data_IF_389837626646
#
_entry.id   IF_389837626646
#
_cell.length_a   1.000
_cell.length_b   1.000
_cell.length_c   1.000
_cell.angle_alpha   90.00
_cell.angle_beta   90.00
_cell.angle_gamma   90.00
#
_symmetry.space_group_name_H-M   'P 1'
#
loop_
_entity.id
_entity.type
_entity.pdbx_description
1 polymer ?
#
# COMPACT_ATOMS: atom_id res chain seq x y z
N UNK A 1 -10.61 14.00 17.06
CA UNK A 1 -9.29 14.47 16.25
C UNK A 1 -8.74 13.28 15.24
N UNK A 2 -8.34 13.65 14.16
CA UNK A 2 -7.88 12.48 13.20
C UNK A 2 -6.40 12.35 13.18
N UNK A 3 -6.19 11.36 12.74
CA UNK A 3 -4.78 10.78 13.08
C UNK A 3 -4.25 9.65 11.59
N UNK A 4 -3.14 9.24 11.25
CA UNK A 4 -2.67 8.43 10.01
C UNK A 4 -2.69 7.03 10.75
N UNK A 5 -2.81 6.01 10.16
CA UNK A 5 -2.51 4.69 10.57
C UNK A 5 -0.95 4.71 10.06
N UNK A 6 -0.07 4.37 11.13
CA UNK A 6 1.30 4.28 10.40
C UNK A 6 1.53 2.12 10.20
N UNK A 7 0.76 1.45 11.23
CA UNK A 7 0.73 -0.28 11.01
C UNK A 7 -0.61 -0.59 12.17
N UNK A 8 -0.87 -2.08 11.35
CA UNK A 8 -2.02 -2.95 12.47
C UNK A 8 -1.61 -3.95 12.91
N UNK A 9 -2.05 -4.61 13.83
CA UNK A 9 -2.01 -6.07 14.11
C UNK A 9 -3.44 -5.85 15.12
N UNK A 10 -4.09 -7.48 14.52
CA UNK A 10 -5.02 -7.63 14.96
C UNK A 10 -6.20 -6.56 15.14
N UNK A 11 -6.78 -6.07 16.25
CA UNK A 11 -7.44 -4.91 16.26
C UNK A 11 -7.11 -3.64 16.73
N UNK A 12 -5.50 -3.64 17.16
CA UNK A 12 -4.50 -1.76 18.02
C UNK A 12 -3.51 -1.96 16.42
N UNK A 13 -3.71 -0.57 16.42
CA UNK A 13 -3.16 0.39 15.19
C UNK A 13 -2.55 1.41 16.08
N UNK A 14 -1.20 1.69 15.59
CA UNK A 14 -0.83 2.52 15.55
C UNK A 14 -0.86 3.64 14.92
N UNK A 15 -1.41 5.26 15.24
CA UNK A 15 -1.86 6.26 14.86
C UNK A 15 -1.31 7.40 15.07
N UNK A 16 -0.20 7.67 14.24
CA UNK A 16 0.30 9.15 14.06
C UNK A 16 -1.04 10.52 14.46
N UNK A 17 -1.41 11.01 15.21
CA UNK A 17 -2.40 12.20 15.25
C UNK A 17 -1.79 13.47 14.89
N UNK A 18 -2.73 14.41 14.92
CA UNK A 18 -2.61 15.90 14.34
C UNK A 18 -2.03 16.61 15.22
N UNK A 19 -1.26 16.08 16.57
CA UNK A 19 -0.88 16.31 17.62
C UNK A 19 0.53 16.03 17.67
N UNK A 20 1.06 15.34 16.65
CA UNK A 20 2.52 14.35 16.77
C UNK A 20 2.67 13.46 17.36
N UNK A 21 1.69 12.91 18.31
CA UNK A 21 1.54 11.91 19.11
C UNK A 21 1.10 10.69 18.50
N UNK A 22 1.60 9.79 19.01
CA UNK A 22 1.79 8.23 17.98
C UNK A 22 0.91 7.89 19.20
N UNK A 23 -0.78 7.11 18.95
CA UNK A 23 -1.11 6.72 20.28
C UNK A 23 -1.74 4.96 19.46
N UNK A 24 -1.59 4.06 20.50
CA UNK A 24 -2.07 2.76 20.33
C UNK A 24 -3.66 2.86 20.59
N UNK A 25 -4.29 2.48 19.45
CA UNK A 25 -6.18 2.82 19.03
C UNK A 25 -6.55 1.06 18.66
N UNK A 26 -7.41 1.06 19.03
CA UNK A 26 -8.53 0.23 19.12
C UNK A 26 -10.17 0.53 18.15
N UNK A 27 -10.30 -0.01 17.69
CA UNK A 27 -11.58 0.13 17.27
C UNK A 27 -12.89 0.39 18.18
N UNK A 28 -13.49 1.53 17.90
CA UNK A 28 -14.80 1.45 18.93
C UNK A 28 -16.04 0.75 18.60
N UNK A 29 -16.80 -0.36 19.16
CA UNK A 29 -17.08 -1.35 18.40
C UNK A 29 -17.02 -1.93 17.22
N UNK A 30 -17.96 -2.80 17.05
CA UNK A 30 -17.44 -3.92 16.35
C UNK A 30 -18.05 -3.54 14.39
N UNK A 31 -17.90 -2.33 13.90
CA UNK A 31 -18.10 -2.39 12.53
C UNK A 31 -17.86 -1.08 12.14
N UNK A 32 -16.64 -0.88 11.51
CA UNK A 32 -16.27 0.82 10.29
C UNK A 32 -17.08 0.71 9.10
N UNK A 33 -18.67 0.59 8.69
CA UNK A 33 -18.96 0.28 7.64
C UNK A 33 -18.49 0.50 6.48
N UNK A 34 -17.36 1.78 6.58
CA UNK A 34 -16.54 1.70 5.36
C UNK A 34 -15.31 0.58 4.62
N UNK A 35 -15.70 -0.34 6.10
CA UNK A 35 -15.07 -1.55 5.34
C UNK A 35 -15.66 -2.84 4.90
N UNK A 36 -17.02 -2.49 4.70
CA UNK A 36 -17.36 -3.97 4.52
C UNK A 36 -16.59 -4.46 3.00
N UNK A 37 -16.58 -5.82 3.18
CA UNK A 37 -16.16 -6.40 2.26
C UNK A 37 -14.76 -7.01 2.06
N UNK A 38 -13.90 -6.53 3.16
CA UNK A 38 -12.25 -6.70 3.43
C UNK A 38 -12.21 -7.58 4.59
N UNK A 39 -11.08 -8.37 4.43
CA UNK A 39 -10.65 -9.44 5.59
C UNK A 39 -10.10 -8.02 6.99
N UNK A 40 -9.26 -7.39 6.35
CA UNK A 40 -8.59 -6.47 7.26
C UNK A 40 -9.18 -4.89 7.35
N UNK A 41 -10.17 -4.50 8.05
CA UNK A 41 -11.22 -3.32 7.80
C UNK A 41 -10.20 -1.82 7.38
N UNK A 42 -9.02 -1.79 8.19
CA UNK A 42 -8.02 -0.78 7.97
C UNK A 42 -6.75 -1.40 7.49
N UNK A 43 -5.86 -0.34 7.18
CA UNK A 43 -4.58 -0.52 6.48
C UNK A 43 -3.57 0.88 6.94
N UNK A 44 -2.67 0.43 6.89
CA UNK A 44 -1.36 1.73 6.82
C UNK A 44 -1.75 2.92 6.14
N UNK A 45 -1.95 4.07 5.93
CA UNK A 45 -2.50 5.36 4.60
C UNK A 45 -3.36 5.57 5.11
N UNK A 46 -4.34 4.40 5.96
CA UNK A 46 -5.67 5.14 5.96
C UNK A 46 -5.73 6.33 7.10
N UNK A 47 -6.59 7.22 6.89
CA UNK A 47 -6.73 8.63 8.01
C UNK A 47 -8.43 8.31 8.94
N UNK A 48 -8.61 7.98 10.37
CA UNK A 48 -9.01 7.90 10.48
C UNK A 48 -9.19 9.04 12.02
N UNK A 49 -10.54 8.73 12.51
CA UNK A 49 -11.35 9.83 13.43
C UNK A 49 -11.21 9.13 14.49
N UNK A 50 -10.76 9.51 15.40
CA UNK A 50 -10.25 9.34 17.25
C UNK A 50 -11.57 10.07 17.78
N UNK A 51 -12.02 9.04 18.98
CA UNK A 51 -12.83 9.55 19.67
C UNK A 51 -12.79 10.36 20.68
N UNK A 52 -12.39 11.23 21.29
CA UNK A 52 -12.10 12.44 21.52
C UNK A 52 -12.26 12.26 23.17
N UNK A 53 -13.35 12.11 23.66
CA UNK A 53 -13.30 11.37 25.16
C UNK A 53 -12.63 9.73 25.47
N UNK A 54 -11.87 9.45 24.52
CA UNK A 54 -11.21 7.76 24.99
C UNK A 54 -9.52 8.57 25.01
N UNK A 55 -9.00 9.59 24.77
CA UNK A 55 -7.72 10.20 24.35
C UNK A 55 -7.28 9.73 25.64
N UNK A 56 -6.30 9.17 26.19
CA UNK A 56 -5.40 8.81 27.07
C UNK A 56 -4.03 9.41 26.43
N UNK A 57 -2.99 9.33 27.06
CA UNK A 57 -1.71 9.94 26.71
C UNK A 57 -1.11 9.00 25.38
N UNK A 58 -1.36 7.66 25.65
CA UNK A 58 -0.85 6.72 24.63
C UNK A 58 -1.88 5.67 23.42
N UNK A 59 -3.18 6.14 24.29
CA UNK A 59 -4.24 5.32 23.75
C UNK A 59 -5.33 6.14 23.45
N UNK A 60 -6.53 5.61 22.21
CA UNK A 60 -7.42 5.84 21.77
C UNK A 60 -8.39 4.99 21.04
N UNK A 61 -9.66 5.62 20.86
CA UNK A 61 -9.90 4.54 19.92
C UNK A 61 -10.77 4.93 18.72
N UNK A 62 -10.57 4.31 17.72
CA UNK A 62 -11.12 4.75 16.82
C UNK A 62 -12.54 4.74 16.09
N UNK A 63 -13.03 5.65 15.82
CA UNK A 63 -15.05 6.05 15.77
C UNK A 63 -15.34 5.93 14.15
N UNK A 64 -14.23 6.17 13.08
CA UNK A 64 -14.67 6.03 11.66
C UNK A 64 -12.80 5.98 11.25
N UNK A 65 -13.54 6.23 9.52
CA UNK A 65 -12.13 6.04 8.27
C UNK A 65 -12.83 7.47 7.78
N UNK A 66 -11.84 8.04 7.26
CA UNK A 66 -12.32 9.17 6.12
C UNK A 66 -11.89 8.82 4.72
N UNK A 67 -12.89 8.76 4.39
CA UNK A 67 -12.90 8.03 2.67
C UNK A 67 -11.42 8.12 1.67
N UNK A 68 -10.76 6.90 0.71
CA UNK A 68 -9.74 6.77 0.69
C UNK A 68 -9.86 7.61 -0.76
N UNK A 69 -8.82 8.02 -1.13
CA UNK A 69 -8.31 8.34 -2.51
C UNK A 69 -7.97 7.13 -3.34
N UNK A 70 -7.31 6.39 -2.41
CA UNK A 70 -7.51 4.66 -3.78
C UNK A 70 -7.26 3.97 -2.58
N UNK A 71 -6.84 2.35 -2.89
CA UNK A 71 -6.82 1.46 -2.40
C UNK A 71 -5.68 0.31 -2.68
N UNK A 72 -5.05 -0.29 -2.04
CA UNK A 72 -4.04 -0.69 -2.80
C UNK A 72 -3.89 -2.52 -1.90
N UNK A 73 -4.84 -3.76 -2.95
CA UNK A 73 -5.07 -4.94 -2.46
C UNK A 73 -4.39 -5.99 -3.25
N UNK A 74 -4.49 -7.38 -2.19
CA UNK A 74 -4.23 -8.23 -2.72
C UNK A 74 -5.30 -8.88 -2.31
N UNK A 75 -5.82 -10.35 -3.67
CA UNK A 75 -6.31 -11.49 -2.71
C UNK A 75 -5.57 -12.48 -2.11
N UNK A 76 -6.92 -12.69 -1.43
CA UNK A 76 -6.60 -13.91 -0.30
C UNK A 76 -7.16 -15.05 -0.32
N UNK A 77 -6.15 -16.19 -1.28
CA UNK A 77 -6.80 -16.90 -1.44
C UNK A 77 -7.37 -17.99 -0.02
N UNK A 78 -7.15 -17.95 1.18
CA UNK A 78 -7.49 -18.51 1.69
C UNK A 78 -8.97 -17.86 2.55
N UNK A 79 -9.33 -16.87 2.27
CA UNK A 79 -10.26 -15.90 2.95
C UNK A 79 -11.31 -16.00 2.09
N UNK A 80 -10.66 -15.94 0.25
CA UNK A 80 -11.27 -16.20 -0.70
C UNK A 80 -12.36 -14.37 -0.51
N UNK A 81 -11.64 -13.79 -0.15
CA UNK A 81 -11.52 -11.66 -0.09
C UNK A 81 -10.57 -11.46 -0.32
N UNK A 82 -10.75 -9.61 -0.86
CA UNK A 82 -9.52 -8.87 -1.37
C UNK A 82 -9.17 -9.05 0.16
N UNK A 83 -7.43 -8.62 0.34
CA UNK A 83 -6.97 -7.99 1.95
C UNK A 83 -6.61 -6.82 1.26
N UNK A 84 -6.75 -5.87 2.05
CA UNK A 84 -6.04 -4.11 1.78
C UNK A 84 -4.59 -4.45 2.69
N UNK A 85 -3.62 -3.96 1.99
CA UNK A 85 -2.42 -3.57 2.05
C UNK A 85 -1.98 -2.34 2.50
N UNK A 86 -2.77 -1.60 1.69
CA UNK A 86 -2.23 0.17 1.90
C UNK A 86 -3.56 0.97 1.50
N UNK A 87 -3.25 2.28 1.75
CA UNK A 87 -4.50 3.22 1.49
C UNK A 87 -3.78 4.47 1.39
N UNK A 88 -4.41 5.21 0.34
CA UNK A 88 -3.96 6.55 0.10
C UNK A 88 -2.47 6.71 -0.05
N UNK A 89 -2.52 6.07 -1.60
CA UNK A 89 -1.06 5.87 -1.87
C UNK A 89 -0.82 7.36 -3.28
N UNK A 90 0.20 7.79 -2.86
CA UNK A 90 0.41 8.55 -4.14
C UNK A 90 0.91 7.83 -5.06
N UNK A 91 2.19 6.86 -4.85
CA UNK A 91 3.37 5.66 -5.96
C UNK A 91 3.04 5.08 -5.69
N UNK A 92 3.26 4.19 -6.26
CA UNK A 92 3.78 2.54 -6.14
C UNK A 92 5.27 2.37 -6.78
N UNK A 93 6.10 1.89 -6.14
CA UNK A 93 7.43 1.97 -6.39
C UNK A 93 7.91 0.38 -6.67
N UNK A 94 7.71 0.06 -7.67
CA UNK A 94 7.70 -1.70 -8.64
C UNK A 94 9.10 -1.78 -8.51
N UNK A 95 9.85 -2.58 -7.41
CA UNK A 95 11.30 -2.93 -7.75
C UNK A 95 11.23 -4.29 -8.44
N UNK A 96 12.11 -4.59 -9.50
CA UNK A 96 12.47 -5.40 -10.40
C UNK A 96 13.80 -5.12 -9.92
N UNK A 97 14.53 -6.62 -10.49
CA UNK A 97 16.06 -6.95 -10.76
C UNK A 97 15.92 -7.49 -11.99
N UNK A 98 16.84 -7.67 -13.27
CA UNK A 98 17.93 -8.37 -13.94
C UNK A 98 18.10 -9.86 -13.65
N UNK A 99 18.53 -9.64 -12.30
CA UNK A 99 19.11 -10.99 -12.09
C UNK A 99 19.12 -11.24 -10.50
N UNK A 100 19.16 -12.55 -9.45
CA UNK A 100 19.17 -12.68 -8.20
C UNK A 100 17.89 -12.24 -7.19
N UNK A 101 17.15 -11.70 -7.51
CA UNK A 101 16.17 -13.55 -8.32
C UNK A 101 15.91 -12.96 -9.63
N UNK A 102 15.64 -14.31 -10.40
CA UNK A 102 15.57 -13.95 -12.02
C UNK A 102 14.32 -12.64 -12.33
N UNK A 103 14.46 -12.58 -13.59
CA UNK A 103 13.53 -11.38 -14.03
C UNK A 103 12.63 -11.65 -14.48
N UNK A 104 11.75 -11.00 -13.66
CA UNK A 104 10.02 -11.67 -13.77
C UNK A 104 9.34 -10.64 -14.42
N UNK A 105 8.92 -10.32 -15.43
CA UNK A 105 8.14 -8.69 -16.22
C UNK A 105 6.97 -8.77 -16.37
N UNK A 106 6.18 -10.17 -15.66
CA UNK A 106 4.97 -10.68 -15.67
C UNK A 106 4.11 -10.03 -14.61
N UNK A 107 5.26 -9.72 -13.34
CA UNK A 107 5.28 -9.16 -12.07
C UNK A 107 4.64 -7.82 -12.13
N UNK A 108 5.58 -7.44 -12.57
CA UNK A 108 5.73 -5.94 -13.23
C UNK A 108 4.20 -5.40 -13.92
N UNK A 109 4.14 -6.02 -14.85
CA UNK A 109 2.98 -6.33 -15.89
C UNK A 109 1.80 -6.02 -14.83
N UNK A 110 1.47 -6.88 -13.67
CA UNK A 110 0.15 -7.11 -12.92
C UNK A 110 0.41 -6.47 -12.20
N UNK A 111 1.10 -5.68 -11.33
CA UNK A 111 1.67 -4.45 -10.28
C UNK A 111 1.20 -3.02 -11.34
N UNK A 112 1.05 -2.80 -12.48
CA UNK A 112 0.97 -1.88 -13.40
C UNK A 112 -0.29 -1.67 -13.90
N UNK A 113 -0.72 -2.60 -13.96
CA UNK A 113 -2.19 -3.10 -13.96
C UNK A 113 -3.33 -2.42 -12.87
N UNK A 114 -2.60 -3.16 -11.70
CA UNK A 114 -3.41 -2.75 -10.19
C UNK A 114 -3.48 -1.16 -10.26
N UNK A 115 -2.13 -0.91 -10.48
CA UNK A 115 -1.87 0.30 -10.01
C UNK A 115 -3.04 1.26 -10.53
N UNK A 116 -2.60 1.57 -12.15
CA UNK A 116 -3.78 1.95 -12.93
C UNK A 116 -5.15 1.80 -12.40
N UNK A 117 -5.50 1.01 -12.02
CA UNK A 117 -6.72 0.13 -11.82
C UNK A 117 -7.55 1.22 -10.65
N UNK A 118 -6.58 0.98 -9.64
CA UNK A 118 -6.29 2.01 -8.76
C UNK A 118 -6.36 3.49 -8.35
N UNK A 119 -5.72 4.04 -9.16
CA UNK A 119 -5.21 5.53 -9.68
C UNK A 119 -3.95 5.86 -8.61
N UNK A 120 -3.04 5.05 -8.99
CA UNK A 120 -2.08 5.03 -8.13
C UNK A 120 -0.84 5.42 -8.69
N UNK A 121 -0.21 6.16 -9.22
CA UNK A 121 0.98 6.62 -9.82
C UNK A 121 2.61 5.47 -10.00
N UNK A 122 2.44 4.67 -10.45
CA UNK A 122 3.41 3.33 -10.80
C UNK A 122 4.64 4.44 -11.67
N UNK A 123 5.93 3.52 -10.60
CA UNK A 123 7.20 3.90 -10.95
C UNK A 123 7.89 2.42 -10.97
N UNK A 124 9.00 1.83 -12.00
CA UNK A 124 9.89 1.24 -12.10
C UNK A 124 11.00 1.28 -11.59
N UNK A 125 11.17 0.32 -10.75
CA UNK A 125 12.81 0.45 -9.91
C UNK A 125 13.34 -1.09 -10.77
N UNK A 126 14.88 -0.76 -11.03
CA UNK A 126 15.33 -1.78 -11.74
C UNK A 126 16.76 -1.11 -10.63
N UNK A 127 16.49 -2.67 -9.54
CA UNK A 127 17.64 -3.24 -8.76
C UNK A 127 18.79 -3.56 -9.36
N UNK A 128 19.91 -3.86 -8.57
CA UNK A 128 21.12 -4.25 -9.10
C UNK A 128 21.38 -4.67 -10.42
N UNK A 129 21.41 -2.71 -10.99
CA UNK A 129 21.67 -2.65 -12.94
C UNK A 129 22.82 -2.55 -13.21
N UNK A 130 23.57 -3.09 -11.76
CA UNK A 130 25.16 -3.01 -11.71
C UNK A 130 25.69 -4.50 -12.64
N UNK A 131 24.81 -5.52 -12.40
CA UNK A 131 25.46 -6.58 -12.76
C UNK A 131 25.22 -6.97 -14.21
N UNK A 132 26.10 -8.00 -15.00
CA UNK A 132 26.38 -8.07 -16.14
C UNK A 132 25.07 -8.52 -17.01
N UNK A 133 23.77 -9.20 -16.07
CA UNK A 133 22.59 -9.42 -16.65
C UNK A 133 21.84 -8.51 -17.03
N UNK A 134 22.02 -7.08 -16.61
CA UNK A 134 21.20 -5.86 -16.97
C UNK A 134 21.31 -5.81 -18.62
N UNK A 135 22.64 -6.07 -19.03
CA UNK A 135 22.71 -6.25 -20.53
C UNK A 135 21.72 -7.04 -21.73
N UNK A 136 21.16 -7.84 -20.76
CA UNK A 136 20.57 -8.90 -21.53
C UNK A 136 19.67 -8.26 -22.48
N UNK A 137 19.58 -8.45 -23.42
CA UNK A 137 18.20 -7.83 -24.44
C UNK A 137 17.53 -7.94 -24.57
N UNK A 138 16.65 -9.43 -23.90
CA UNK A 138 15.12 -9.40 -23.16
C UNK A 138 15.00 -8.85 -21.85
N UNK A 139 15.67 -8.19 -21.36
CA UNK A 139 15.51 -6.95 -19.93
C UNK A 139 15.54 -5.72 -20.44
N UNK A 140 16.48 -5.27 -21.52
CA UNK A 140 16.68 -3.94 -22.12
C UNK A 140 15.10 -3.98 -22.91
N UNK A 141 14.95 -4.62 -23.55
CA UNK A 141 13.47 -4.84 -24.22
C UNK A 141 12.38 -4.60 -23.56
N UNK A 142 12.19 -5.07 -22.58
CA UNK A 142 11.68 -4.65 -21.45
C UNK A 142 11.11 -3.19 -20.90
N UNK A 143 12.15 -3.13 -20.28
CA UNK A 143 12.35 -1.58 -19.78
C UNK A 143 11.81 -0.47 -21.15
N UNK A 144 12.52 -0.80 -21.77
CA UNK A 144 12.20 0.20 -23.40
C UNK A 144 10.84 0.03 -23.56
N UNK A 145 9.96 -1.42 -23.42
CA UNK A 145 8.58 -1.28 -24.11
C UNK A 145 7.81 -0.39 -22.87
N UNK A 146 8.10 -0.71 -21.66
CA UNK A 146 7.82 0.20 -20.06
C UNK A 146 7.65 2.05 -20.51
N UNK A 147 9.03 2.25 -20.76
CA UNK A 147 8.84 3.13 -21.10
C UNK A 147 8.10 3.85 -22.21
N UNK A 148 7.87 3.16 -23.64
CA UNK A 148 7.56 3.78 -24.87
C UNK A 148 5.97 3.68 -24.09
N UNK A 149 5.51 2.75 -23.53
CA UNK A 149 4.31 2.79 -23.13
C UNK A 149 3.90 3.90 -21.94
N UNK A 150 4.69 4.51 -21.53
CA UNK A 150 4.76 5.49 -20.36
C UNK A 150 4.78 5.89 -19.12
N UNK A 151 5.59 4.80 -19.36
CA UNK A 151 5.93 4.65 -17.40
C UNK A 151 7.58 5.01 -17.12
N UNK A 152 7.53 5.64 -16.16
CA UNK A 152 8.72 5.91 -15.26
C UNK A 152 9.59 4.63 -15.07
N UNK A 153 11.07 4.41 -15.94
CA UNK A 153 11.77 3.46 -15.35
C UNK A 153 12.99 3.91 -14.43
N UNK A 154 13.22 3.97 -13.44
CA UNK A 154 14.94 4.26 -12.81
C UNK A 154 15.52 2.87 -12.67
N UNK A 155 16.83 3.50 -13.59
CA UNK A 155 17.80 2.24 -13.54
C UNK A 155 19.33 2.32 -12.60
#
# INVERSE_FOLDING_TARGET
>A
MQGLILNGSKNVFEVECDDDIVRSCSIKGKILKASEGYYNPLAPGDIVVLDDESIEDEKAQIVNIVPRKNEFVRWNIKKRQPQLLASNLDYLLIVTTPDNPPFRPRFVDRALAQAEYQNITPVIVCNKYDVAASQDEAFQERLAEWERIGYRVLR
#
